data_IF_168807701446
#
_entry.id   IF_168807701446
#
_cell.length_a   1.000
_cell.length_b   1.000
_cell.length_c   1.000
_cell.angle_alpha   90.00
_cell.angle_beta   90.00
_cell.angle_gamma   90.00
#
_symmetry.space_group_name_H-M   'P 1'
#
loop_
_entity.id
_entity.type
_entity.pdbx_description
1 polymer ?
#
# COMPACT_ATOMS: atom_id res chain seq x y z
N UNK A 1 7.73 7.44 1.05
CA UNK A 1 8.37 7.04 -0.79
C UNK A 1 7.71 7.31 -1.66
N UNK A 2 7.77 7.93 -2.81
CA UNK A 2 7.24 8.84 -3.87
C UNK A 2 7.72 7.67 -5.23
N UNK A 3 6.55 7.23 -6.05
CA UNK A 3 6.93 6.78 -7.07
C UNK A 3 6.40 7.61 -8.44
N UNK A 4 7.41 8.46 -8.72
CA UNK A 4 7.00 9.51 -9.34
C UNK A 4 8.24 10.05 -10.41
N UNK A 5 8.55 11.38 -10.71
CA UNK A 5 9.65 11.47 -11.53
C UNK A 5 11.17 11.39 -11.43
N UNK A 6 11.04 11.72 -9.93
CA UNK A 6 11.97 11.75 -9.65
C UNK A 6 12.28 10.03 -8.96
N UNK A 7 11.68 8.89 -8.76
CA UNK A 7 11.92 7.58 -8.69
C UNK A 7 12.59 7.08 -10.07
N UNK A 8 11.73 7.59 -11.28
CA UNK A 8 12.44 6.86 -12.29
C UNK A 8 13.98 7.61 -12.96
N UNK A 9 14.02 9.27 -12.66
CA UNK A 9 15.61 9.55 -12.54
C UNK A 9 16.59 8.64 -11.91
N UNK A 10 16.31 8.58 -10.51
CA UNK A 10 16.96 7.25 -9.56
C UNK A 10 17.56 6.34 -10.39
N UNK A 11 16.83 5.66 -11.26
CA UNK A 11 16.64 4.23 -11.79
C UNK A 11 17.38 4.46 -13.42
N UNK A 12 17.56 6.07 -13.69
CA UNK A 12 17.48 6.40 -14.98
C UNK A 12 16.87 5.97 -16.33
N UNK A 13 15.76 5.71 -16.22
CA UNK A 13 14.92 5.66 -16.78
C UNK A 13 13.70 7.05 -16.74
N UNK A 14 14.58 7.81 -16.75
CA UNK A 14 14.06 9.62 -17.06
C UNK A 14 13.84 9.53 -18.49
N UNK A 15 14.31 9.03 -19.61
CA UNK A 15 14.08 9.19 -21.03
C UNK A 15 13.07 8.77 -21.31
N UNK A 16 12.77 7.69 -20.53
CA UNK A 16 11.16 7.59 -21.33
C UNK A 16 10.06 8.21 -21.71
N UNK A 17 9.77 7.83 -22.72
CA UNK A 17 8.41 8.57 -23.03
C UNK A 17 7.42 8.71 -22.26
N UNK A 18 6.53 10.08 -22.07
CA UNK A 18 5.51 10.26 -20.88
C UNK A 18 4.66 9.27 -20.43
N UNK A 19 4.31 8.87 -21.50
CA UNK A 19 3.51 7.72 -21.29
C UNK A 19 3.54 6.39 -21.18
N UNK A 20 4.69 5.79 -21.39
CA UNK A 20 5.47 4.82 -20.98
C UNK A 20 5.83 4.92 -19.59
N UNK A 21 6.51 6.39 -19.16
CA UNK A 21 6.75 6.38 -17.45
C UNK A 21 5.14 6.28 -16.88
N UNK A 22 4.23 6.66 -16.94
CA UNK A 22 3.23 6.39 -16.20
C UNK A 22 2.77 5.35 -16.50
N UNK A 23 2.71 4.45 -17.50
CA UNK A 23 2.46 2.91 -17.36
C UNK A 23 3.63 2.50 -16.09
N UNK A 24 4.56 2.75 -16.35
CA UNK A 24 5.33 1.72 -15.74
C UNK A 24 5.75 2.25 -14.04
N UNK A 25 5.20 3.48 -14.01
CA UNK A 25 4.82 3.96 -12.51
C UNK A 25 3.62 3.04 -11.79
N UNK A 26 2.36 2.86 -12.96
CA UNK A 26 1.38 1.79 -12.44
C UNK A 26 1.83 0.33 -11.64
N UNK A 27 2.57 0.20 -12.87
CA UNK A 27 3.24 -1.19 -12.93
C UNK A 27 3.64 -1.46 -11.97
N UNK A 28 4.64 -0.25 -11.13
CA UNK A 28 5.65 -0.62 -10.37
C UNK A 28 5.02 -0.51 -8.76
N UNK A 29 3.93 0.26 -8.89
CA UNK A 29 2.86 0.29 -7.73
C UNK A 29 1.76 -1.20 -7.50
N UNK A 30 1.39 -1.61 -9.29
CA UNK A 30 0.16 -3.02 -9.12
C UNK A 30 2.02 -4.33 -8.14
N UNK A 31 2.81 -4.03 -8.59
CA UNK A 31 4.11 -5.21 -8.05
C UNK A 31 4.52 -4.39 -6.60
N UNK A 32 3.83 -3.53 -5.96
CA UNK A 32 4.30 -3.73 -4.71
C UNK A 32 3.67 -3.94 -4.03
N UNK A 33 2.38 -3.48 -4.61
CA UNK A 33 1.00 -4.54 -3.94
C UNK A 33 0.86 -5.98 -3.95
N UNK A 34 0.59 -6.05 -4.92
CA UNK A 34 1.18 -7.67 -5.11
C UNK A 34 1.92 -8.04 -4.21
N UNK A 35 3.48 -8.32 -4.36
CA UNK A 35 4.67 -8.73 -3.31
C UNK A 35 4.27 -8.25 -1.84
N UNK A 36 3.97 -7.39 -1.43
CA UNK A 36 3.54 -6.65 0.23
C UNK A 36 2.21 -7.83 0.61
N UNK A 37 1.43 -7.94 -0.24
CA UNK A 37 0.10 -8.72 -0.24
C UNK A 37 0.27 -9.96 0.16
N UNK A 38 1.39 -10.49 -0.56
CA UNK A 38 1.81 -11.90 0.12
C UNK A 38 2.60 -11.99 0.53
N UNK A 39 3.72 -11.12 1.28
CA UNK A 39 4.53 -11.67 2.16
C UNK A 39 3.48 -11.51 3.76
N UNK A 40 3.04 -10.61 3.65
CA UNK A 40 2.13 -9.54 4.25
C UNK A 40 0.83 -11.14 5.17
N UNK A 41 0.31 -11.78 3.73
CA UNK A 41 -0.79 -12.62 4.31
C UNK A 41 -0.04 -14.17 4.24
N UNK A 42 1.46 -14.30 3.86
CA UNK A 42 2.19 -15.50 4.31
C UNK A 42 2.60 -15.57 5.72
N UNK A 43 2.23 -14.31 6.49
CA UNK A 43 2.80 -14.04 8.00
C UNK A 43 1.73 -14.18 8.92
N UNK A 44 0.37 -14.00 7.96
CA UNK A 44 -0.98 -14.11 8.79
C UNK A 44 -1.82 -15.35 9.01
N UNK A 45 -2.41 -15.65 9.69
CA UNK A 45 -3.42 -16.96 10.11
C UNK A 45 -4.21 -16.88 9.37
N UNK A 46 -4.98 -17.87 8.51
CA UNK A 46 -6.25 -18.06 7.66
C UNK A 46 -7.03 -17.22 8.70
N UNK A 47 -7.57 -17.04 9.11
CA UNK A 47 -8.76 -16.36 10.22
C UNK A 47 -8.38 -14.66 10.17
N UNK A 48 -6.92 -14.45 10.45
CA UNK A 48 -6.61 -13.05 10.36
C UNK A 48 -6.09 -12.16 8.46
N UNK A 49 -6.31 -13.56 8.13
CA UNK A 49 -6.54 -13.17 6.36
C UNK A 49 -8.11 -12.81 6.24
N UNK A 50 -8.86 -13.75 6.55
CA UNK A 50 -10.30 -13.32 6.17
C UNK A 50 -10.52 -11.69 7.10
N UNK A 51 -10.36 -11.60 8.29
CA UNK A 51 -10.46 -10.30 8.91
C UNK A 51 -9.88 -9.33 8.56
N UNK A 52 -9.13 -9.42 8.01
CA UNK A 52 -8.27 -7.97 6.86
C UNK A 52 -8.89 -7.79 5.63
N UNK A 53 -9.44 -8.93 4.83
CA UNK A 53 -10.05 -9.05 3.79
C UNK A 53 -11.31 -8.05 4.03
N UNK A 54 -12.06 -8.47 5.04
CA UNK A 54 -13.69 -8.23 5.19
C UNK A 54 -13.43 -6.34 5.57
N UNK A 55 -12.30 -6.01 6.49
CA UNK A 55 -11.90 -4.96 6.77
C UNK A 55 -11.75 -4.29 5.86
N UNK A 56 -10.81 -4.58 4.27
CA UNK A 56 -10.52 -3.52 3.55
C UNK A 56 -11.56 -3.78 2.53
N UNK A 57 -12.57 -4.32 2.20
CA UNK A 57 -13.60 -4.53 1.76
C UNK A 57 -14.47 -3.54 2.26
N UNK A 58 -14.29 -2.91 3.34
CA UNK A 58 -15.35 -2.05 4.04
C UNK A 58 -16.47 -2.87 4.43
N UNK A 59 -16.20 -3.79 4.92
CA UNK A 59 -17.58 -4.66 5.44
C UNK A 59 -17.98 -3.88 6.93
N UNK A 60 -19.08 -3.57 7.14
CA UNK A 60 -19.11 -2.81 8.00
C UNK A 60 -19.49 -3.58 9.82
N UNK A 61 -19.96 -5.01 8.99
CA UNK A 61 -19.97 -5.35 10.56
C UNK A 61 -18.55 -5.93 10.71
N UNK A 62 -17.90 -6.22 10.17
CA UNK A 62 -15.97 -6.60 9.83
C UNK A 62 -15.24 -5.29 10.95
N UNK A 63 -15.96 -4.08 10.35
CA UNK A 63 -14.99 -2.74 10.71
C UNK A 63 -15.84 -2.27 12.28
N UNK A 64 -17.50 -2.50 12.45
CA UNK A 64 -17.89 -2.05 14.23
C UNK A 64 -17.49 -3.65 15.02
N UNK A 65 -17.17 -4.37 14.54
CA UNK A 65 -16.87 -5.41 15.75
C UNK A 65 -15.49 -5.38 15.83
N UNK A 66 -14.39 -4.86 15.04
CA UNK A 66 -13.09 -4.69 15.36
C UNK A 66 -12.86 -2.95 15.90
N UNK A 67 -13.67 -2.56 16.09
CA UNK A 67 -14.11 -1.12 16.66
C UNK A 67 -14.11 -1.46 18.24
N UNK A 68 -15.49 -2.28 18.31
CA UNK A 68 -16.11 -2.86 19.45
C UNK A 68 -15.55 -3.59 20.30
N UNK A 69 -14.85 -4.39 19.90
CA UNK A 69 -14.14 -5.63 21.06
C UNK A 69 -12.60 -4.43 21.78
N UNK A 70 -12.59 -3.57 20.48
CA UNK A 70 -11.03 -2.66 21.19
C UNK A 70 -11.23 -1.53 22.02
N UNK A 71 -12.49 -1.02 22.05
CA UNK A 71 -13.10 0.32 22.51
C UNK A 71 -12.63 1.08 21.61
N UNK A 72 -12.13 0.71 20.75
CA UNK A 72 -11.56 2.33 19.53
C UNK A 72 -12.75 3.67 19.17
N UNK A 73 -12.68 4.92 19.74
CA UNK A 73 -13.28 5.76 19.13
C UNK A 73 -12.23 6.15 17.84
N UNK A 74 -12.77 5.47 16.55
CA UNK A 74 -12.00 6.19 15.50
C UNK A 74 -11.73 7.89 15.11
N UNK A 75 -12.77 8.76 16.01
CA UNK A 75 -13.01 10.40 15.84
C UNK A 75 -12.01 10.72 16.49
N UNK A 76 -11.37 10.00 17.69
CA UNK A 76 -10.32 10.54 18.70
C UNK A 76 -9.15 10.43 17.71
N UNK A 77 -9.54 9.73 16.25
CA UNK A 77 -7.69 8.64 16.41
C UNK A 77 -6.84 10.79 15.10
N UNK A 78 -5.61 10.71 15.82
CA UNK A 78 -5.02 11.96 14.76
C UNK A 78 -5.81 12.20 13.36
N UNK A 79 -5.45 10.83 12.59
CA UNK A 79 -5.77 11.20 11.19
C UNK A 79 -7.13 11.50 10.78
N UNK A 80 -8.02 11.40 12.04
CA UNK A 80 -9.25 11.60 11.86
C UNK A 80 -9.63 13.22 11.26
N UNK A 81 -8.94 14.08 12.07
CA UNK A 81 -8.99 15.29 11.81
C UNK A 81 -8.24 16.05 10.25
N UNK A 82 -6.88 15.30 10.14
CA UNK A 82 -6.46 15.72 8.70
C UNK A 82 -7.13 15.14 7.62
N UNK A 83 -7.98 14.11 7.69
CA UNK A 83 -8.05 13.25 6.31
C UNK A 83 -9.89 14.33 6.03
N UNK A 84 -10.39 14.29 7.78
CA UNK A 84 -11.48 15.39 7.30
C UNK A 84 -11.29 16.99 6.98
N UNK A 85 -10.29 17.30 7.09
CA UNK A 85 -10.00 18.64 6.60
C UNK A 85 -9.49 18.37 4.96
N UNK A 86 -9.27 17.38 4.60
CA UNK A 86 -8.67 17.21 3.22
C UNK A 86 -9.96 16.57 2.47
N UNK A 87 -11.35 16.68 3.11
CA UNK A 87 -12.59 16.45 2.43
C UNK A 87 -13.08 14.63 2.07
N UNK A 88 -12.27 14.04 2.70
CA UNK A 88 -12.41 12.62 2.89
C UNK A 88 -14.01 12.24 3.70
N UNK A 89 -14.87 11.22 3.21
CA UNK A 89 -15.82 11.09 3.74
C UNK A 89 -15.91 10.25 4.95
N UNK A 90 -16.39 10.48 5.90
CA UNK A 90 -16.38 9.90 7.41
C UNK A 90 -16.19 8.36 7.10
N UNK A 91 -16.98 7.46 5.91
CA UNK A 91 -16.53 6.03 5.82
C UNK A 91 -15.38 5.72 5.74
N UNK A 92 -14.63 6.90 4.48
CA UNK A 92 -13.45 6.50 4.09
C UNK A 92 -12.54 6.72 4.96
N UNK A 93 -12.48 7.95 5.62
CA UNK A 93 -11.76 8.07 7.07
C UNK A 93 -12.17 6.86 8.44
N UNK A 94 -12.86 6.46 8.02
CA UNK A 94 -12.75 4.92 9.09
C UNK A 94 -12.57 3.96 8.51
N UNK A 95 -12.81 3.77 7.65
CA UNK A 95 -11.78 2.67 6.71
C UNK A 95 -10.66 2.61 7.13
N UNK A 96 -9.83 3.76 6.88
CA UNK A 96 -8.31 4.17 6.88
C UNK A 96 -7.81 3.80 8.07
N UNK A 97 -8.63 4.55 9.18
CA UNK A 97 -8.02 4.33 10.83
C UNK A 97 -8.14 2.86 11.14
N UNK A 98 -9.16 2.21 10.88
CA UNK A 98 -9.54 0.76 11.42
C UNK A 98 -8.07 -0.24 10.07
N UNK A 99 -8.35 0.09 9.05
CA UNK A 99 -7.15 -0.87 7.98
C UNK A 99 -5.85 -0.37 8.96
N UNK A 100 -5.14 0.21 8.90
CA UNK A 100 -4.62 0.86 9.22
C UNK A 100 -4.54 0.84 11.02
N UNK A 101 -5.10 0.47 12.00
CA UNK A 101 -4.86 -0.02 13.27
C UNK A 101 -4.66 -1.76 13.00
N UNK A 102 -5.47 -2.13 12.07
CA UNK A 102 -5.35 -4.03 12.07
C UNK A 102 -3.91 -4.28 11.33
N UNK A 103 -3.34 -3.19 10.61
CA UNK A 103 -2.21 -3.61 10.51
C UNK A 103 -1.04 -3.53 11.42
N UNK A 104 -1.68 -2.16 11.99
CA UNK A 104 -0.49 -2.18 13.32
C UNK A 104 -0.57 -3.14 14.47
N UNK A 105 -1.78 -3.57 14.38
CA UNK A 105 -1.95 -4.91 15.79
C UNK A 105 -1.31 -6.41 15.18
N UNK A 106 -1.43 -6.37 13.25
CA UNK A 106 -1.03 -7.61 12.96
C UNK A 106 0.29 -8.36 12.74
N UNK A 107 0.36 -6.87 12.09
CA UNK A 107 1.22 -6.99 10.47
C UNK A 107 2.45 -6.10 10.77
N UNK A 108 3.16 -5.91 12.87
CA UNK A 108 4.42 -4.63 13.10
C UNK A 108 4.92 -4.23 12.08
N UNK A 109 5.59 -5.37 11.65
CA UNK A 109 6.58 -5.26 10.46
C UNK A 109 6.19 -4.86 8.91
N UNK A 110 4.81 -4.39 8.95
CA UNK A 110 4.31 -4.15 7.66
C UNK A 110 5.37 -2.95 6.92
N UNK A 111 5.64 -1.74 7.71
CA UNK A 111 6.31 -0.85 6.95
C UNK A 111 7.33 -1.41 6.89
N UNK A 112 8.32 -2.02 7.11
CA UNK A 112 9.84 -2.68 7.06
C UNK A 112 9.66 -3.59 5.89
N UNK A 113 8.28 -4.49 5.45
CA UNK A 113 8.00 -5.14 4.36
C UNK A 113 7.72 -4.39 3.31
N UNK A 114 7.73 -3.44 3.19
CA UNK A 114 6.80 -2.14 2.20
C UNK A 114 8.64 -1.45 1.65
N UNK A 115 9.04 -1.44 2.49
CA UNK A 115 10.55 -0.89 2.23
C UNK A 115 11.65 -1.69 1.78
N UNK A 116 11.12 -2.99 2.09
CA UNK A 116 11.97 -4.37 1.66
C UNK A 116 11.74 -4.92 0.07
N UNK A 117 10.28 -5.10 0.31
CA UNK A 117 9.85 -4.79 -0.71
C UNK A 117 10.34 -3.92 -2.25
N UNK A 118 10.01 -2.71 -2.32
CA UNK A 118 10.68 -1.58 -2.88
C UNK A 118 11.73 -1.98 -3.25
N UNK A 119 12.98 -2.21 -2.45
CA UNK A 119 14.44 -1.88 -2.27
C UNK A 119 14.83 -3.68 -3.50
N UNK A 120 13.88 -4.40 -3.54
CA UNK A 120 13.79 -5.70 -4.34
C UNK A 120 13.64 -5.12 -5.61
N UNK A 121 12.08 -4.26 -5.84
CA UNK A 121 11.69 -3.87 -7.37
C UNK A 121 12.50 -3.33 -7.47
N UNK A 122 13.04 -2.19 -7.13
CA UNK A 122 14.38 -1.24 -7.33
C UNK A 122 15.88 -2.36 -8.32
N UNK A 123 15.78 -3.00 -7.54
CA UNK A 123 17.25 -3.94 -7.74
C UNK A 123 16.96 -4.63 -8.93
N UNK A 124 15.33 -5.52 -9.42
CA UNK A 124 15.02 -5.86 -10.26
C UNK A 124 14.78 -4.81 -11.68
N UNK A 125 14.37 -4.04 -11.01
CA UNK A 125 14.00 -3.06 -12.14
C UNK A 125 15.61 -2.35 -13.49
N UNK A 126 16.91 -2.05 -12.03
CA UNK A 126 17.97 -1.78 -12.48
C UNK A 126 18.84 -3.06 -13.26
N UNK A 127 18.45 -4.17 -12.76
CA UNK A 127 18.69 -5.36 -13.31
C UNK A 127 18.54 -5.74 -14.85
N UNK A 128 17.85 -5.41 -14.88
CA UNK A 128 16.10 -5.58 -16.29
C UNK A 128 16.27 -4.26 -17.30
N UNK A 129 17.63 -3.54 -16.80
CA UNK A 129 17.47 -1.81 -16.96
C UNK A 129 17.44 -1.51 -18.78
N UNK A 130 18.39 -2.13 -19.45
CA UNK A 130 18.58 -2.53 -20.91
C UNK A 130 17.37 -3.09 -21.43
N UNK A 131 17.17 -4.22 -21.17
CA UNK A 131 15.66 -4.44 -21.62
C UNK A 131 14.37 -3.72 -21.46
N UNK A 132 14.19 -3.36 -20.55
CA UNK A 132 13.53 -2.23 -20.14
C UNK A 132 12.72 -1.17 -21.53
N UNK A 133 14.31 -0.53 -21.33
CA UNK A 133 14.80 0.67 -22.26
C UNK A 133 14.68 0.30 -23.79
N UNK A 134 15.09 -1.00 -24.11
CA UNK A 134 14.93 -1.87 -25.55
C UNK A 134 13.95 -2.52 -26.18
N UNK A 135 13.26 -3.17 -25.05
CA UNK A 135 11.89 -3.21 -25.33
C UNK A 135 10.82 -2.26 -25.96
N UNK A 136 10.95 -0.99 -25.59
CA UNK A 136 10.38 0.16 -26.03
C UNK A 136 9.95 1.15 -27.26
N UNK A 137 12.11 0.29 -28.00
CA UNK A 137 11.67 0.82 -28.97
C UNK A 137 11.28 0.56 -30.18
#
# INVERSE_FOLDING_TARGET
MNLNSSFLNKLGLDKMPEDQKQAFLVFVYEQLEERVGEKISNLLSEAKKIEFNEISRGNKEAIENFLSSRKIDYKEHPLYKQLLAENFSDNAIKLEIVSSLWLEENAPNYKEIVVRTMKEIEQDIIKNKEEIVNGLN
#
